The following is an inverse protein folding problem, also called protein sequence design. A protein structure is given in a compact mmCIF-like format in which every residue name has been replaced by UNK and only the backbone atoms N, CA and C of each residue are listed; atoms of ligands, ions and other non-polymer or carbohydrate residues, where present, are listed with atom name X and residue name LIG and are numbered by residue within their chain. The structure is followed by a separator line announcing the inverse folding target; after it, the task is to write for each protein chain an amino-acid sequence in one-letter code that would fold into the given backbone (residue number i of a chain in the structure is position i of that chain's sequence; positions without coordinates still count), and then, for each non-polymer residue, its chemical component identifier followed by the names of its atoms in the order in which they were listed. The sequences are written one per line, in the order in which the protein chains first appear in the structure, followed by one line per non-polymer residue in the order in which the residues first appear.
data_IF_133205070446
#
_entry.id   IF_133205070446
#
_cell.length_a   1.000
_cell.length_b   1.000
_cell.length_c   1.000
_cell.angle_alpha   90.00
_cell.angle_beta   90.00
_cell.angle_gamma   90.00
#
_symmetry.space_group_name_H-M   'P 1'
#
loop_
_entity.id
_entity.type
_entity.pdbx_description
1 polymer ?
#
# COMPACT_ATOMS: atom_id res chain seq x y z
N UNK A 1 -11.31 9.90 13.61
CA UNK A 1 -10.25 9.19 12.62
C UNK A 1 -9.65 10.38 12.17
N UNK A 2 -8.11 10.44 11.94
CA UNK A 2 -7.61 11.26 10.94
C UNK A 2 -7.09 10.54 10.03
N UNK A 3 -7.53 11.77 8.86
CA UNK A 3 -7.26 11.14 7.41
C UNK A 3 -5.85 10.76 7.34
N UNK A 4 -5.91 9.49 6.77
CA UNK A 4 -4.29 8.78 6.81
C UNK A 4 -4.25 8.80 5.09
N UNK A 5 -2.57 9.34 5.57
CA UNK A 5 -2.05 9.30 3.72
C UNK A 5 -1.48 7.91 3.45
N UNK A 6 -1.65 7.47 1.69
CA UNK A 6 -1.09 6.11 1.33
C UNK A 6 0.04 7.20 0.20
N UNK A 7 0.90 6.77 0.65
CA UNK A 7 2.74 7.84 -0.22
C UNK A 7 3.11 6.33 -1.17
N UNK A 8 2.90 5.94 -2.56
CA UNK A 8 3.74 5.32 -3.53
C UNK A 8 4.86 6.05 -3.69
N UNK A 9 6.42 5.22 -3.43
CA UNK A 9 7.37 5.43 -4.14
C UNK A 9 8.12 4.27 -5.10
N UNK A 10 8.58 5.24 -6.01
CA UNK A 10 9.24 4.00 -7.48
C UNK A 10 10.38 4.60 -7.66
N UNK A 11 11.62 3.23 -7.54
CA UNK A 11 12.77 3.20 -7.91
C UNK A 11 13.04 2.27 -9.01
N UNK A 12 13.57 2.81 -10.22
CA UNK A 12 13.90 1.89 -10.75
C UNK A 12 15.19 0.80 -10.56
N UNK A 13 16.22 1.32 -9.46
CA UNK A 13 17.17 0.37 -9.26
C UNK A 13 16.64 -1.06 -7.65
N UNK A 14 15.48 -0.63 -7.05
CA UNK A 14 15.24 -0.80 -6.20
C UNK A 14 13.85 -1.29 -6.13
N UNK A 15 13.21 -1.53 -6.86
CA UNK A 15 11.50 -1.57 -7.14
C UNK A 15 10.14 -0.58 -6.74
N UNK A 16 9.83 -0.73 -6.11
CA UNK A 16 8.87 0.42 -5.16
C UNK A 16 8.36 -0.38 -3.59
N UNK A 17 7.75 0.85 -3.16
CA UNK A 17 7.44 1.09 -1.61
C UNK A 17 6.25 1.50 -1.54
N UNK A 18 5.35 1.13 -0.34
CA UNK A 18 4.21 1.82 -0.08
C UNK A 18 4.06 2.27 1.36
N UNK A 19 4.24 3.13 1.58
CA UNK A 19 3.71 3.91 3.13
C UNK A 19 2.52 4.56 3.28
N UNK A 20 2.12 4.13 4.99
CA UNK A 20 1.00 4.71 5.15
C UNK A 20 1.61 5.84 6.45
N UNK A 21 0.84 7.03 6.52
CA UNK A 21 1.87 8.04 7.42
C UNK A 21 0.17 9.19 7.76
N UNK A 22 0.49 9.43 9.28
CA UNK A 22 -0.63 9.71 10.15
C UNK A 22 -0.81 11.70 9.42
N UNK A 23 -1.77 12.48 9.78
CA UNK A 23 -1.78 13.56 9.56
C UNK A 23 -0.81 14.41 9.91
N UNK A 24 -0.14 14.36 11.24
CA UNK A 24 1.02 14.92 11.45
C UNK A 24 2.29 14.59 10.75
N UNK A 25 2.70 13.66 9.60
CA UNK A 25 3.92 13.05 8.71
C UNK A 25 4.35 12.05 9.73
N UNK A 26 3.63 11.09 11.12
CA UNK A 26 4.36 10.39 11.48
C UNK A 26 4.39 9.06 10.87
N UNK A 27 5.42 8.13 10.05
CA UNK A 27 4.80 6.91 9.35
C UNK A 27 4.17 5.79 10.60
N UNK A 28 3.15 5.12 10.07
CA UNK A 28 2.83 3.96 10.65
C UNK A 28 3.52 2.97 10.04
N UNK A 29 4.50 2.61 11.08
CA UNK A 29 5.79 1.42 10.55
C UNK A 29 5.04 -0.15 10.69
N UNK A 30 4.38 -0.32 10.87
CA UNK A 30 3.65 -1.72 10.36
C UNK A 30 2.94 -1.62 8.98
N UNK A 31 3.17 -0.56 8.37
CA UNK A 31 2.12 -0.45 7.18
C UNK A 31 3.30 0.03 5.98
N UNK A 32 4.35 -0.28 6.07
CA UNK A 32 5.49 -0.37 5.46
C UNK A 32 5.58 -1.65 4.23
N UNK A 33 5.32 -1.58 2.99
CA UNK A 33 5.27 -2.56 2.11
C UNK A 33 6.37 -2.40 0.70
N UNK A 34 7.25 -2.80 0.75
CA UNK A 34 8.16 -3.26 -0.65
C UNK A 34 8.08 -3.65 -1.52
N UNK A 35 8.31 -4.14 -2.77
CA UNK A 35 8.45 -4.81 -3.63
C UNK A 35 9.11 -4.88 -4.75
N UNK A 36 9.49 -5.52 -5.53
CA UNK A 36 10.69 -5.49 -6.74
C UNK A 36 9.82 -4.62 -7.64
N UNK A 37 8.46 -5.07 -8.15
CA UNK A 37 7.94 -4.12 -8.73
C UNK A 37 7.51 -2.68 -8.67
N UNK A 38 6.63 -1.79 -9.55
CA UNK A 38 6.74 -0.33 -9.31
C UNK A 38 5.44 -0.46 -8.91
N UNK A 39 4.59 0.43 -7.96
CA UNK A 39 3.19 0.42 -6.97
C UNK A 39 2.65 1.38 -8.53
N UNK A 40 1.45 0.91 -8.92
CA UNK A 40 0.82 1.56 -10.13
C UNK A 40 -0.61 2.47 -9.81
N UNK A 41 -1.26 1.86 -8.98
CA UNK A 41 -2.59 2.97 -8.14
C UNK A 41 -2.33 2.18 -6.84
N UNK A 42 -3.00 3.05 -6.05
CA UNK A 42 -3.78 3.04 -4.45
C UNK A 42 -5.23 3.35 -4.46
N UNK A 43 -5.92 2.71 -3.83
CA UNK A 43 -7.02 3.19 -3.72
C UNK A 43 -7.41 2.62 -2.10
N UNK A 44 -7.96 3.18 -0.98
CA UNK A 44 -8.66 3.00 0.23
C UNK A 44 -10.24 2.38 0.10
N UNK A 45 -10.18 1.35 0.47
CA UNK A 45 -11.32 1.37 0.87
C UNK A 45 -12.04 2.46 1.24
N UNK A 46 -13.74 2.69 1.28
CA UNK A 46 -14.55 4.39 1.88
C UNK A 46 -15.24 3.78 2.98
N UNK A 47 -14.92 2.25 3.48
CA UNK A 47 -15.79 1.97 5.09
C UNK A 47 -14.46 1.28 6.20
N UNK A 48 -13.34 0.77 5.33
CA UNK A 48 -12.61 -0.28 5.89
C UNK A 48 -11.25 0.32 5.91
N UNK A 49 -10.57 0.46 7.02
CA UNK A 49 -9.20 0.64 6.86
C UNK A 49 -8.12 -0.19 5.97
N UNK A 50 -8.61 -0.27 4.91
CA UNK A 50 -8.28 -1.27 4.15
C UNK A 50 -7.81 -0.44 2.68
N UNK A 51 -6.20 -0.60 2.25
CA UNK A 51 -5.51 -0.33 1.04
C UNK A 51 -5.76 -1.18 0.36
N UNK A 52 -6.22 -0.76 -1.08
CA UNK A 52 -5.58 -1.53 -2.14
C UNK A 52 -4.41 -1.22 -3.16
N UNK A 53 -3.44 -1.92 -3.02
CA UNK A 53 -2.07 -1.41 -3.91
C UNK A 53 -2.16 -2.30 -5.00
N UNK A 54 -2.01 -1.44 -6.61
CA UNK A 54 -2.04 -2.22 -7.78
C UNK A 54 -0.03 -1.92 -7.80
N UNK A 55 0.00 -3.21 -8.13
CA UNK A 55 1.76 -3.52 -8.85
C UNK A 55 1.40 -3.40 -10.51
N UNK A 56 3.12 -3.10 -11.02
CA UNK A 56 3.54 -2.93 -12.65
C UNK A 56 3.08 -4.57 -13.33
N UNK A 57 3.30 -5.55 -12.62
CA UNK A 57 3.22 -6.86 -12.98
C UNK A 57 1.29 -7.12 -12.52
N UNK A 58 1.06 -6.75 -12.69
CA UNK A 58 -0.82 -6.64 -12.43
C UNK A 58 -1.25 -7.49 -10.98
N UNK A 59 -0.82 -7.85 -10.15
CA UNK A 59 -0.70 -8.16 -8.57
C UNK A 59 -1.67 -7.02 -7.88
N UNK A 60 -2.79 -7.26 -7.17
CA UNK A 60 -3.19 -6.60 -6.21
C UNK A 60 -2.82 -7.38 -5.09
N UNK A 61 -2.76 -6.03 -4.19
CA UNK A 61 -2.21 -6.40 -2.54
C UNK A 61 -3.54 -6.00 -2.08
N UNK A 62 -3.93 -6.31 -0.45
CA UNK A 62 -4.61 -5.49 0.49
C UNK A 62 -3.48 -5.60 1.64
N UNK A 63 -3.51 -4.13 1.71
CA UNK A 63 -2.99 -3.67 3.02
C UNK A 63 -4.15 -3.05 4.12
N UNK A 64 -3.95 -4.10 5.52
CA UNK A 64 -5.01 -3.35 6.67
C UNK A 64 -4.15 -2.44 7.52
N UNK A 65 -4.65 -1.43 8.11
CA UNK A 65 -4.21 -0.29 8.85
C UNK A 65 -5.07 -0.49 10.27
N UNK A 66 -4.09 -0.35 11.41
CA UNK A 66 -2.85 -0.24 11.50
C UNK A 66 -1.48 -1.88 11.97
N UNK A 67 -2.51 -2.65 11.11
CA UNK A 67 -2.18 -4.00 11.95
C UNK A 67 -0.77 -4.19 10.55
N UNK A 68 -0.73 -3.90 9.62
CA UNK A 68 0.45 -4.23 8.26
C UNK A 68 -0.07 -5.47 7.90
N UNK A 69 -1.49 -6.02 7.52
CA UNK A 69 -1.43 -7.34 7.05
C UNK A 69 -2.00 -7.28 5.84
N UNK A 70 -1.03 -8.04 4.92
CA UNK A 70 -1.19 -7.96 3.33
C UNK A 70 -1.49 -9.06 3.04
N UNK A 71 -2.80 -9.23 2.21
CA UNK A 71 -3.58 -10.07 1.32
C UNK A 71 -3.12 -9.67 0.39
N UNK A 72 -2.51 -11.08 -0.73
CA UNK A 72 -2.52 -10.86 -1.85
C UNK A 72 -3.59 -11.48 -2.72
N UNK A 73 -4.51 -10.70 -3.54
CA UNK A 73 -5.50 -11.32 -4.18
C UNK A 73 -5.28 -11.97 -5.30
N UNK A 74 -5.69 -12.77 -5.92
CA UNK A 74 -5.64 -14.23 -6.64
C UNK A 74 -5.99 -13.12 -8.18
N UNK A 75 -4.92 -13.05 -9.11
CA UNK A 75 -5.05 -13.27 -10.28
C UNK A 75 -6.39 -13.94 -11.54
N UNK A 76 -7.50 -13.03 -11.00
CA UNK A 76 -8.38 -13.38 -11.78
C UNK A 76 -7.96 -13.93 -13.32
N UNK A 77 -7.52 -15.14 -14.15
CA UNK A 77 -7.55 -15.26 -15.03
C UNK A 77 -8.93 -15.83 -15.76
#
# INVERSE_FOLDING_TARGET
SFPLLAVASSSPASGGSVNIYLQQGEQVDSCHVERPQQPTKLRWHPLKPILALGWENGEVVLLTHPSGDQTVLPSSH
#
